data_IF_090157542461
#
_entry.id   IF_090157542461
#
_cell.length_a   1.000
_cell.length_b   1.000
_cell.length_c   1.000
_cell.angle_alpha   90.00
_cell.angle_beta   90.00
_cell.angle_gamma   90.00
#
_symmetry.space_group_name_H-M   'P 1'
#
loop_
_entity.id
_entity.type
_entity.pdbx_description
1 polymer ?
#
# COMPACT_ATOMS: atom_id res chain seq x y z
N UNK A 1 10.19 -9.42 -0.15
CA UNK A 1 8.90 -9.93 0.79
C UNK A 1 7.71 -8.91 0.96
N UNK A 2 6.34 -9.35 0.80
CA UNK A 2 5.23 -8.77 0.65
C UNK A 2 4.44 -9.25 1.83
N UNK A 3 3.77 -8.60 2.59
CA UNK A 3 2.32 -8.93 3.41
C UNK A 3 1.65 -7.78 2.96
N UNK A 4 0.36 -8.11 3.07
CA UNK A 4 -1.00 -7.71 2.75
C UNK A 4 -2.24 -8.15 3.59
N UNK A 5 -2.54 -7.22 4.02
CA UNK A 5 -3.87 -7.25 4.59
C UNK A 5 -5.38 -7.39 3.90
N UNK A 6 -6.22 -7.62 4.07
CA UNK A 6 -7.23 -6.95 3.47
C UNK A 6 -8.57 -7.21 4.31
N UNK A 7 -9.25 -5.95 4.94
CA UNK A 7 -10.99 -6.49 5.16
C UNK A 7 -11.87 -6.27 4.55
N UNK A 8 -12.70 -7.00 3.49
CA UNK A 8 -13.69 -6.24 3.06
C UNK A 8 -14.80 -6.68 3.73
N UNK A 9 -15.56 -5.54 4.06
CA UNK A 9 -17.28 -5.64 4.33
C UNK A 9 -18.33 -5.05 3.27
N UNK A 10 -19.40 -5.34 3.57
CA UNK A 10 -20.52 -4.63 2.63
C UNK A 10 -21.26 -4.15 3.64
N UNK A 11 -21.38 -2.94 2.53
CA UNK A 11 -21.93 -1.57 3.02
C UNK A 11 -23.63 -1.24 2.68
N UNK A 12 -23.98 -1.59 1.60
CA UNK A 12 -25.60 -1.92 0.82
C UNK A 12 -25.63 -2.70 -0.10
N UNK A 13 -26.48 -3.35 -0.58
CA UNK A 13 -26.73 -4.21 -1.53
C UNK A 13 -25.71 -4.66 -2.56
N UNK A 14 -25.20 -3.65 -3.49
CA UNK A 14 -24.14 -3.90 -4.57
C UNK A 14 -22.73 -3.02 -3.79
N UNK A 15 -22.88 -1.84 -3.04
CA UNK A 15 -22.06 -1.74 -2.43
C UNK A 15 -21.22 -2.09 -1.29
N UNK A 16 -19.89 -2.65 -1.58
CA UNK A 16 -18.98 -3.29 -0.69
C UNK A 16 -17.78 -1.76 -0.66
N UNK A 17 -17.55 -2.43 1.06
CA UNK A 17 -16.17 -1.52 1.21
C UNK A 17 -14.61 -2.71 1.88
N UNK A 18 -13.59 -1.79 1.21
CA UNK A 18 -12.59 -2.64 1.76
C UNK A 18 -11.66 -1.58 2.28
N UNK A 19 -10.81 -1.85 3.45
CA UNK A 19 -9.80 -1.40 3.89
C UNK A 19 -8.48 -2.14 3.69
N UNK A 20 -7.67 -2.01 4.05
CA UNK A 20 -6.44 -3.00 3.01
C UNK A 20 -4.74 -2.23 3.64
N UNK A 21 -3.77 -2.87 4.14
CA UNK A 21 -2.59 -2.40 4.65
C UNK A 21 -2.12 -3.29 3.81
N UNK A 22 -0.70 -2.92 2.97
CA UNK A 22 0.03 -3.90 2.85
C UNK A 22 1.75 -3.10 3.21
N UNK A 23 2.78 -3.98 2.98
CA UNK A 23 3.69 -3.75 3.77
C UNK A 23 5.21 -4.41 2.97
N UNK A 24 5.87 -4.17 2.66
CA UNK A 24 6.91 -4.85 1.46
C UNK A 24 8.57 -3.90 1.23
N UNK A 25 9.44 -5.33 0.71
CA UNK A 25 10.42 -4.38 0.20
C UNK A 25 10.85 -5.71 -0.77
N UNK A 26 11.61 -4.87 -2.20
CA UNK A 26 12.44 -5.90 -2.98
C UNK A 26 14.22 -5.26 -2.25
N UNK A 27 14.86 -6.93 -1.96
CA UNK A 27 16.12 -6.87 -2.07
C UNK A 27 16.67 -7.91 -2.89
N UNK A 28 17.98 -7.82 -2.95
CA UNK A 28 19.28 -7.87 -3.89
C UNK A 28 19.43 -9.40 -2.89
N UNK A 29 19.84 -10.81 -3.68
CA UNK A 29 20.15 -11.70 -3.09
C UNK A 29 21.98 -11.78 -2.92
N UNK A 30 22.55 -11.23 -3.62
CA UNK A 30 24.16 -10.67 -4.25
C UNK A 30 24.10 -9.48 -4.04
N UNK A 31 25.17 -9.01 -4.02
CA UNK A 31 25.70 -8.08 -3.86
C UNK A 31 25.86 -7.40 -5.41
N UNK A 32 25.05 -6.22 -5.84
CA UNK A 32 25.19 -5.82 -6.86
C UNK A 32 26.07 -4.32 -6.58
N UNK A 33 27.44 -4.16 -7.33
CA UNK A 33 28.31 -2.61 -7.18
C UNK A 33 27.66 -1.20 -7.40
N UNK A 34 26.49 -1.37 -7.93
CA UNK A 34 25.40 -0.39 -8.77
C UNK A 34 24.96 -0.42 -8.01
N UNK A 35 24.31 -1.20 -6.92
CA UNK A 35 22.86 -1.12 -5.42
C UNK A 35 23.85 -1.20 -4.54
N UNK A 36 25.05 -0.18 -4.05
CA UNK A 36 25.27 -0.22 -2.70
C UNK A 36 24.48 -0.43 -1.70
N UNK A 37 24.41 -1.60 -0.85
CA UNK A 37 23.53 -1.73 0.22
C UNK A 37 22.35 -2.40 -0.05
N UNK A 38 21.82 -2.75 -1.34
CA UNK A 38 20.36 -3.82 -1.81
C UNK A 38 20.28 -4.73 -1.45
N UNK A 39 21.77 -5.47 -0.83
CA UNK A 39 21.55 -6.77 -0.51
C UNK A 39 21.05 -7.14 0.73
N UNK A 40 19.95 -8.36 0.66
CA UNK A 40 19.27 -8.71 1.90
C UNK A 40 19.94 -8.92 3.35
N UNK A 41 19.58 -8.16 4.32
CA UNK A 41 20.13 -8.67 5.70
C UNK A 41 18.85 -8.87 6.72
N UNK A 42 18.88 -9.72 7.78
CA UNK A 42 18.18 -9.73 8.87
C UNK A 42 17.50 -8.15 9.30
N UNK A 43 18.58 -7.80 9.31
CA UNK A 43 18.87 -6.65 10.09
C UNK A 43 18.11 -5.45 10.04
N UNK A 44 18.14 -5.67 8.48
CA UNK A 44 17.75 -4.29 7.46
C UNK A 44 16.17 -4.36 6.86
N UNK A 45 15.66 -6.14 7.32
CA UNK A 45 13.93 -6.27 6.86
C UNK A 45 13.14 -5.11 7.17
N UNK A 46 13.33 -5.11 8.82
CA UNK A 46 12.32 -4.12 9.29
C UNK A 46 12.34 -2.60 9.36
N UNK A 47 14.05 -1.85 9.06
CA UNK A 47 14.18 -0.53 8.91
C UNK A 47 13.72 -0.18 7.33
N UNK A 48 13.81 -0.99 6.54
CA UNK A 48 13.93 -1.05 4.97
C UNK A 48 12.10 -1.46 4.69
N UNK A 49 11.29 -1.73 5.74
CA UNK A 49 10.23 -2.27 5.11
C UNK A 49 9.35 -0.99 4.81
N UNK A 50 8.31 -0.74 3.36
CA UNK A 50 7.77 0.03 2.92
C UNK A 50 6.56 -0.40 3.60
N UNK A 51 5.47 0.39 3.79
CA UNK A 51 4.15 0.29 4.17
C UNK A 51 3.04 1.58 3.67
N UNK A 52 2.16 0.89 3.00
CA UNK A 52 1.03 1.60 2.50
C UNK A 52 -0.33 0.74 3.43
N UNK A 53 -1.10 1.99 3.28
CA UNK A 53 -2.84 1.94 3.67
C UNK A 53 -3.90 2.53 2.97
N UNK A 54 -4.78 1.75 2.66
CA UNK A 54 -5.87 2.46 1.88
C UNK A 54 -7.26 1.82 2.14
N UNK A 55 -8.62 2.25 1.41
CA UNK A 55 -9.70 2.03 1.51
C UNK A 55 -10.32 1.89 0.22
N UNK A 56 -10.80 0.73 -0.25
CA UNK A 56 -11.86 0.85 -1.60
C UNK A 56 -13.18 0.63 -0.94
N UNK A 57 -13.94 0.79 -2.48
CA UNK A 57 -15.37 0.81 -2.51
C UNK A 57 -15.64 0.40 -4.13
N UNK A 58 -16.63 -0.86 -3.79
CA UNK A 58 -16.89 -1.26 -5.09
C UNK A 58 -18.03 -1.85 -5.54
N UNK A 59 -18.49 -1.15 -6.64
CA UNK A 59 -19.85 -1.38 -6.90
C UNK A 59 -20.13 -2.51 -7.96
N UNK A 60 -20.59 -3.34 -7.22
CA UNK A 60 -21.08 -4.96 -8.13
C UNK A 60 -21.98 -5.37 -8.28
N UNK A 61 -22.82 -5.04 -8.82
CA UNK A 61 -23.66 -5.61 -9.64
C UNK A 61 -23.56 -6.60 -11.23
N UNK A 62 -24.46 -7.24 -10.75
CA UNK A 62 -24.63 -8.85 -11.68
C UNK A 62 -23.92 -8.57 -13.44
N UNK A 63 -23.51 -7.74 -14.34
CA UNK A 63 -23.13 -7.15 -15.00
C UNK A 63 -21.76 -6.58 -15.08
N UNK A 64 -21.84 -5.72 -13.74
CA UNK A 64 -20.01 -5.14 -14.49
C UNK A 64 -19.64 -5.07 -12.19
N UNK A 65 -18.59 -4.89 -12.98
CA UNK A 65 -17.68 -4.58 -10.98
C UNK A 65 -17.07 -3.18 -11.36
N UNK A 66 -17.37 -2.23 -10.79
CA UNK A 66 -16.39 -0.78 -10.39
C UNK A 66 -15.74 -0.77 -9.03
N UNK A 67 -14.67 -0.40 -9.07
CA UNK A 67 -13.83 -0.53 -7.81
C UNK A 67 -13.18 0.83 -7.31
N UNK A 68 -13.17 1.54 -6.79
CA UNK A 68 -12.80 2.91 -6.85
C UNK A 68 -11.44 2.86 -5.15
N UNK A 69 -10.07 2.69 -5.56
CA UNK A 69 -8.96 2.05 -4.13
C UNK A 69 -8.47 3.44 -4.13
N UNK A 70 -8.27 4.16 -2.63
CA UNK A 70 -7.65 5.69 -2.15
C UNK A 70 -6.61 4.49 -1.57
N UNK A 71 -5.33 4.66 -1.62
CA UNK A 71 -4.80 4.42 -0.98
C UNK A 71 -3.46 5.63 -0.18
N UNK A 72 -2.54 5.26 0.59
CA UNK A 72 -1.38 6.30 0.93
C UNK A 72 -0.17 5.38 1.43
N UNK A 73 0.93 6.06 1.31
CA UNK A 73 1.98 5.52 1.85
C UNK A 73 1.90 5.58 3.67
N UNK A 74 2.42 4.75 4.32
CA UNK A 74 2.18 5.18 5.81
C UNK A 74 3.70 4.91 6.19
N UNK A 75 4.48 4.48 5.11
CA UNK A 75 6.08 4.31 5.68
C UNK A 75 6.67 4.22 4.24
N UNK A 76 7.56 5.55 4.37
CA UNK A 76 8.82 5.53 3.25
C UNK A 76 9.95 5.15 3.46
N UNK A 77 10.86 4.27 3.18
CA UNK A 77 12.15 4.07 3.71
C UNK A 77 13.13 4.50 3.11
N UNK A 78 12.52 4.87 1.66
CA UNK A 78 13.83 6.08 0.71
C UNK A 78 13.75 7.55 1.68
N UNK A 79 13.33 7.50 2.71
CA UNK A 79 13.34 8.78 3.35
C UNK A 79 14.44 8.87 4.60
N UNK A 80 15.21 9.74 5.14
CA UNK A 80 15.62 9.67 6.32
C UNK A 80 14.93 8.87 7.37
N UNK A 81 16.04 8.39 8.23
CA UNK A 81 15.55 7.47 9.46
C UNK A 81 14.55 8.03 10.25
N UNK A 82 14.45 9.74 10.50
CA UNK A 82 14.26 10.43 10.98
C UNK A 82 12.59 10.49 11.07
N UNK A 83 12.49 10.45 9.43
CA UNK A 83 11.10 11.00 8.69
C UNK A 83 10.83 10.14 7.66
N UNK A 84 10.80 8.43 8.11
CA UNK A 84 10.00 7.96 7.57
C UNK A 84 8.66 7.43 7.93
N UNK A 85 7.97 7.92 9.15
CA UNK A 85 6.63 8.10 8.93
C UNK A 85 6.12 8.89 8.51
N UNK A 86 4.93 8.57 7.65
CA UNK A 86 4.93 9.79 6.24
C UNK A 86 2.91 10.63 7.65
N UNK A 87 3.27 10.14 8.63
CA UNK A 87 1.75 10.54 9.43
C UNK A 87 2.64 11.66 10.90
N UNK A 88 3.18 12.90 10.19
CA UNK A 88 3.89 13.80 11.30
C UNK A 88 2.74 14.40 11.52
N UNK A 89 2.49 14.96 12.72
CA UNK A 89 1.29 15.40 14.00
C UNK A 89 0.99 17.09 13.26
N UNK A 90 1.87 17.74 12.20
CA UNK A 90 1.76 18.93 11.76
C UNK A 90 1.56 19.65 10.62
N UNK A 91 1.14 18.37 9.66
CA UNK A 91 0.53 18.49 7.72
C UNK A 91 0.37 16.85 7.72
N UNK A 92 -0.98 16.56 7.45
CA UNK A 92 -1.38 15.38 7.00
C UNK A 92 -1.10 15.36 5.32
N UNK A 93 -0.09 14.73 5.15
CA UNK A 93 0.96 14.49 3.91
C UNK A 93 0.01 13.34 3.49
N UNK A 94 -0.75 12.70 3.91
CA UNK A 94 -1.67 11.51 4.12
C UNK A 94 -2.47 11.77 2.66
N UNK A 95 -2.82 13.48 2.63
CA UNK A 95 -3.95 13.28 1.71
C UNK A 95 -3.00 14.21 0.16
N UNK A 96 -1.57 14.06 0.54
CA UNK A 96 -0.70 14.55 -0.60
C UNK A 96 -0.08 13.57 -1.48
N UNK A 97 0.12 12.59 -1.15
CA UNK A 97 0.51 11.35 -1.39
C UNK A 97 -0.97 10.04 -1.74
N UNK A 98 -1.56 10.59 -1.89
CA UNK A 98 -2.84 9.58 -1.83
C UNK A 98 -2.69 8.97 -3.35
N UNK A 99 -3.43 7.68 -3.82
CA UNK A 99 -3.02 7.30 -4.70
C UNK A 99 -4.35 7.02 -5.00
N UNK A 100 -5.43 7.50 -5.91
CA UNK A 100 -6.47 6.71 -6.75
C UNK A 100 -6.75 6.00 -7.82
N UNK A 101 -6.97 5.18 -7.59
CA UNK A 101 -6.85 4.23 -9.09
C UNK A 101 -8.44 3.68 -8.79
N UNK A 102 -8.69 3.38 -10.36
CA UNK A 102 -10.30 2.68 -10.58
C UNK A 102 -10.11 2.12 -11.66
N UNK A 103 -10.85 0.68 -11.42
CA UNK A 103 -10.97 -0.61 -12.14
C UNK A 103 -12.66 -0.70 -12.36
N UNK A 104 -12.84 -1.05 -13.65
CA UNK A 104 -13.52 -1.88 -14.41
C UNK A 104 -13.57 -3.32 -14.95
N UNK A 105 -14.63 -4.12 -14.17
CA UNK A 105 -14.51 -5.27 -15.06
C UNK A 105 -15.50 -6.38 -15.27
N UNK A 106 -15.76 -7.56 -15.86
CA UNK A 106 -16.98 -7.98 -15.51
C UNK A 106 -17.13 -9.09 -14.21
N UNK A 107 -18.07 -9.49 -13.90
CA UNK A 107 -18.06 -10.76 -12.87
C UNK A 107 -17.99 -12.37 -14.02
N UNK A 108 -17.10 -12.82 -13.56
CA UNK A 108 -17.07 -14.30 -14.24
C UNK A 108 -17.77 -15.42 -13.67
#
# INVERSE_FOLDING_TARGET
MEANVEYRFTIAGFFKGAVFADAGNIWLVNEDPQRPGGQFAWSKVLPELAAGAGFGLSFDPDVIVVRLDLATPLREPSRPADDRWVFDDLNPRIFANVVFNIAIGYPF
#
